data_IF_527227148348
#
_entry.id   IF_527227148348
#
_cell.length_a   1.000
_cell.length_b   1.000
_cell.length_c   1.000
_cell.angle_alpha   90.00
_cell.angle_beta   90.00
_cell.angle_gamma   90.00
#
_symmetry.space_group_name_H-M   'P 1'
#
loop_
_entity.id
_entity.type
_entity.pdbx_description
1 polymer ?
#
# COMPACT_ATOMS: atom_id res chain seq x y z
N UNK A 1 -2.39 -8.01 -9.26
CA UNK A 1 -1.98 -6.53 -9.03
C UNK A 1 -0.66 -6.67 -7.78
N UNK A 2 -0.11 -5.69 -8.52
CA UNK A 2 1.45 -5.79 -7.92
C UNK A 2 2.15 -6.01 -6.37
N UNK A 3 0.73 -4.26 -5.77
CA UNK A 3 0.60 -4.39 -4.39
C UNK A 3 0.30 -5.70 -3.03
N UNK A 4 -0.72 -6.86 -3.89
CA UNK A 4 -0.75 -7.76 -3.46
C UNK A 4 0.41 -8.86 -3.21
N UNK A 5 1.47 -8.83 -4.28
CA UNK A 5 2.57 -9.93 -4.31
C UNK A 5 3.46 -9.12 -3.00
N UNK A 6 3.14 -7.80 -3.09
CA UNK A 6 4.15 -7.11 -2.02
C UNK A 6 3.66 -7.26 -0.60
N UNK A 7 2.58 -7.31 -0.27
CA UNK A 7 2.30 -7.67 0.54
C UNK A 7 2.43 -9.45 0.93
N UNK A 8 2.28 -10.51 0.40
CA UNK A 8 2.98 -11.57 0.29
C UNK A 8 4.38 -12.08 0.79
N UNK A 9 4.86 -10.73 -0.15
CA UNK A 9 6.29 -10.82 0.45
C UNK A 9 6.67 -10.55 1.71
N UNK A 10 6.04 -9.55 1.69
CA UNK A 10 6.43 -9.06 3.73
C UNK A 10 5.67 -10.17 4.70
N UNK A 11 4.71 -10.40 4.52
CA UNK A 11 3.90 -12.17 4.78
C UNK A 11 4.53 -13.51 5.11
N UNK A 12 5.14 -13.65 4.03
CA UNK A 12 6.97 -14.88 3.61
C UNK A 12 7.87 -14.54 4.90
N UNK A 13 7.59 -13.07 4.83
CA UNK A 13 9.53 -12.22 5.71
C UNK A 13 9.00 -12.43 6.88
N UNK A 14 7.41 -12.50 7.58
CA UNK A 14 7.58 -11.94 8.57
C UNK A 14 7.61 -10.97 9.42
N UNK A 15 7.13 -10.00 8.30
CA UNK A 15 6.63 -8.43 8.47
C UNK A 15 4.89 -8.23 8.57
N UNK A 16 4.46 -9.20 9.25
CA UNK A 16 2.95 -8.83 9.17
C UNK A 16 2.31 -8.50 7.74
N UNK A 17 2.47 -8.56 6.43
CA UNK A 17 2.08 -8.02 5.49
C UNK A 17 2.23 -6.43 5.08
N UNK A 18 2.75 -5.69 6.14
CA UNK A 18 2.79 -3.99 5.88
C UNK A 18 3.72 -4.11 4.60
N UNK A 19 3.07 -2.98 3.69
CA UNK A 19 4.56 -2.19 2.79
C UNK A 19 4.23 -1.16 2.47
N UNK A 20 5.49 -0.36 2.19
CA UNK A 20 5.34 1.06 1.53
C UNK A 20 5.40 1.16 0.21
N UNK A 21 4.80 2.12 -0.35
CA UNK A 21 5.33 2.39 -1.60
C UNK A 21 4.88 3.83 -1.89
N UNK A 22 5.10 4.68 -2.97
CA UNK A 22 4.93 5.83 -3.45
C UNK A 22 3.48 5.58 -4.50
N UNK A 23 2.57 6.42 -4.53
CA UNK A 23 1.73 7.23 -5.33
C UNK A 23 2.80 8.21 -6.63
N UNK A 24 2.08 7.60 -7.62
CA UNK A 24 3.27 8.33 -8.74
C UNK A 24 2.16 9.57 -9.56
N UNK A 25 1.11 9.12 -9.19
CA UNK A 25 -0.03 10.30 -9.72
C UNK A 25 -1.23 10.84 -8.46
N UNK A 26 -1.89 12.17 -8.70
CA UNK A 26 -2.60 11.89 -7.55
C UNK A 26 -4.16 11.47 -7.44
N UNK A 27 -3.99 10.79 -8.79
CA UNK A 27 -5.34 9.36 -8.86
C UNK A 27 -5.25 8.54 -8.12
N UNK A 28 -3.65 8.10 -8.42
CA UNK A 28 -3.49 6.79 -7.45
C UNK A 28 -3.24 7.25 -6.25
N UNK A 29 -3.12 8.24 -6.31
CA UNK A 29 -2.82 8.59 -4.51
C UNK A 29 -4.11 8.53 -3.76
N UNK A 30 -5.62 8.77 -4.33
CA UNK A 30 -6.76 8.93 -3.80
C UNK A 30 -7.24 7.78 -3.66
N UNK A 31 -6.93 7.04 -4.99
CA UNK A 31 -7.09 5.51 -5.21
C UNK A 31 -6.75 4.33 -3.98
N UNK A 32 -5.57 4.88 -3.55
CA UNK A 32 -5.05 4.17 -2.32
C UNK A 32 -5.64 4.56 -1.37
N UNK A 33 -5.92 5.47 -1.23
CA UNK A 33 -6.38 6.30 0.24
C UNK A 33 -7.96 5.76 0.41
N UNK A 34 -8.39 5.51 -0.33
CA UNK A 34 -10.20 5.52 -0.29
C UNK A 34 -10.44 3.80 -0.37
N UNK A 35 -9.83 3.30 -1.26
CA UNK A 35 -10.15 2.23 -1.90
C UNK A 35 -9.18 1.10 -0.97
N UNK A 36 -8.18 1.00 -0.56
CA UNK A 36 -7.25 0.34 0.06
C UNK A 36 -7.03 0.51 1.34
N UNK A 37 -7.14 1.61 1.53
CA UNK A 37 -7.37 2.12 3.13
C UNK A 37 -5.91 2.22 3.74
N UNK A 38 -4.77 3.08 2.59
CA UNK A 38 -3.65 2.99 2.74
C UNK A 38 -3.49 4.34 3.56
N UNK A 39 -2.39 4.31 4.53
CA UNK A 39 -1.89 5.61 4.80
C UNK A 39 -0.68 6.76 4.82
N UNK A 40 -0.75 7.88 4.66
CA UNK A 40 0.20 8.45 4.24
C UNK A 40 1.22 8.62 5.35
N UNK A 41 2.71 8.27 4.92
CA UNK A 41 3.76 8.63 5.65
C UNK A 41 4.49 9.45 5.33
N UNK A 42 4.67 10.03 4.27
CA UNK A 42 5.91 11.30 3.92
C UNK A 42 5.76 12.00 3.08
N UNK A 43 5.48 13.16 2.40
CA UNK A 43 5.70 13.63 1.16
C UNK A 43 7.12 14.45 1.00
N UNK A 44 8.52 14.33 0.45
CA UNK A 44 9.35 15.19 1.05
C UNK A 44 9.71 16.30 -0.03
N UNK A 45 8.52 16.83 -0.73
CA UNK A 45 8.79 17.77 -1.51
C UNK A 45 7.32 18.16 -2.44
N UNK A 46 6.80 19.38 -2.45
CA UNK A 46 5.62 19.72 -2.67
C UNK A 46 5.48 19.27 -4.38
N UNK A 47 4.29 18.47 -4.58
CA UNK A 47 4.58 17.98 -5.98
C UNK A 47 5.41 16.68 -6.27
N UNK A 48 5.97 16.26 -4.92
CA UNK A 48 7.22 15.15 -5.13
C UNK A 48 6.24 13.78 -5.08
N UNK A 49 6.87 12.36 -5.22
CA UNK A 49 6.35 11.20 -4.51
C UNK A 49 5.55 11.17 -3.43
N UNK A 50 4.42 10.66 -3.39
CA UNK A 50 3.35 11.15 -2.10
C UNK A 50 3.31 9.10 -1.13
N UNK A 51 4.43 9.07 -0.19
CA UNK A 51 4.45 8.09 0.17
C UNK A 51 3.59 7.35 1.09
N UNK A 52 2.89 6.15 1.00
CA UNK A 52 2.00 5.61 1.79
C UNK A 52 2.62 4.14 2.47
N UNK A 53 1.38 3.72 3.13
CA UNK A 53 1.42 2.74 4.16
C UNK A 53 0.42 1.38 3.85
N UNK A 54 0.25 0.05 3.53
CA UNK A 54 -0.48 -0.58 3.67
C UNK A 54 -0.27 -1.76 4.78
N UNK A 55 -0.78 -1.42 5.80
CA UNK A 55 -0.86 -2.08 7.50
C UNK A 55 -1.86 -2.98 7.82
N UNK A 56 -2.20 -4.11 8.49
CA UNK A 56 -2.99 -4.21 8.89
C UNK A 56 -4.33 -4.90 8.14
N UNK A 57 -5.90 -4.21 8.55
CA UNK A 57 -6.75 -4.68 7.63
C UNK A 57 -6.77 -4.33 6.01
N UNK A 58 -5.99 -2.90 5.72
CA UNK A 58 -6.27 -2.80 4.13
C UNK A 58 -5.08 -3.75 3.57
N UNK A 59 -3.89 -4.31 4.15
CA UNK A 59 -3.42 -5.40 3.71
C UNK A 59 -3.85 -6.81 3.25
N UNK A 60 -4.85 -6.76 4.31
CA UNK A 60 -5.18 -8.07 4.31
C UNK A 60 -5.87 -8.36 3.04
N UNK A 61 -7.31 -7.28 3.14
CA UNK A 61 -8.44 -7.21 2.63
C UNK A 61 -7.99 -7.33 0.95
N UNK A 62 -6.68 -6.69 0.50
CA UNK A 62 -6.06 -6.67 -0.76
C UNK A 62 -5.15 -8.09 -0.64
N UNK A 63 -4.85 -8.93 0.43
CA UNK A 63 -4.15 -10.18 0.09
C UNK A 63 -5.20 -10.56 -0.17
N UNK A 64 -6.89 -11.13 0.44
CA UNK A 64 -7.77 -11.34 0.64
C UNK A 64 -8.61 -11.70 -0.71
N UNK A 65 -8.39 -10.77 -0.94
CA UNK A 65 -9.35 -10.35 -2.41
C UNK A 65 -8.36 -10.62 -4.05
N UNK A 66 -7.32 -10.64 -3.80
CA UNK A 66 -5.95 -10.97 -5.40
C UNK A 66 -5.26 -12.32 -4.89
N UNK A 67 -5.03 -13.36 -3.72
CA UNK A 67 -4.50 -13.71 -3.50
C UNK A 67 -4.58 -15.60 -3.08
N UNK A 68 -6.26 -15.24 -2.53
CA UNK A 68 -6.16 -16.20 -1.58
C UNK A 68 -7.10 -17.28 -2.32
#
# INVERSE_FOLDING_TARGET
MMIAYGIQLSIDSGHGGVVTFAAKTDELYEHYIQDFHAVPIFQPLPGGPKLLMLADEGAQEIFSTYLS
#
